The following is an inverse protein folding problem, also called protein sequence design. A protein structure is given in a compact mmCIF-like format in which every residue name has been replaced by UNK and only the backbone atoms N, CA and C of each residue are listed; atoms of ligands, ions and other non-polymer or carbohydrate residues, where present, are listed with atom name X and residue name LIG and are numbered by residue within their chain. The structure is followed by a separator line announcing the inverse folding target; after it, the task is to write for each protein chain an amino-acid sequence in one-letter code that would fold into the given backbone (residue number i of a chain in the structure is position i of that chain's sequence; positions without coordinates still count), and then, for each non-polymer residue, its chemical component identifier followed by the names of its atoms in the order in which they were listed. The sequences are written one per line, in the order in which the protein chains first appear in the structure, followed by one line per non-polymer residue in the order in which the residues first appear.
data_IF_898573393695
#
_entry.id   IF_898573393695
#
_cell.length_a   1.000
_cell.length_b   1.000
_cell.length_c   1.000
_cell.angle_alpha   90.00
_cell.angle_beta   90.00
_cell.angle_gamma   90.00
#
_symmetry.space_group_name_H-M   'P 1'
#
loop_
_entity.id
_entity.type
_entity.pdbx_description
1 polymer ?
#
# COMPACT_ATOMS: atom_id res chain seq x y z
N UNK A 1 -10.31 14.20 -24.39
CA UNK A 1 -10.85 14.19 -22.84
C UNK A 1 -11.56 14.90 -21.99
N UNK A 2 -12.61 14.64 -21.57
CA UNK A 2 -13.82 15.38 -21.23
C UNK A 2 -13.37 16.10 -19.20
N UNK A 3 -13.01 17.16 -18.92
CA UNK A 3 -12.39 17.76 -17.92
C UNK A 3 -13.28 17.08 -17.41
N UNK A 4 -12.65 16.46 -15.93
CA UNK A 4 -13.18 15.83 -14.41
C UNK A 4 -13.84 16.83 -14.05
N UNK A 5 -14.84 17.03 -12.79
CA UNK A 5 -15.16 17.74 -12.09
C UNK A 5 -14.14 17.98 -10.78
N UNK A 6 -13.73 19.18 -10.42
CA UNK A 6 -13.56 19.61 -9.48
C UNK A 6 -13.31 18.63 -7.97
N UNK A 7 -14.71 18.39 -8.03
CA UNK A 7 -15.57 17.49 -6.79
C UNK A 7 -14.82 15.45 -7.31
N UNK A 8 -14.91 15.47 -8.32
CA UNK A 8 -14.94 14.09 -8.45
C UNK A 8 -13.62 14.09 -8.26
N UNK A 9 -12.34 15.05 -8.40
CA UNK A 9 -10.80 15.21 -8.02
C UNK A 9 -10.41 15.58 -6.85
N UNK A 10 -11.24 15.62 -5.85
CA UNK A 10 -11.32 15.93 -4.71
C UNK A 10 -11.58 14.76 -3.75
N UNK A 11 -13.01 14.04 -4.46
CA UNK A 11 -12.92 12.75 -3.44
C UNK A 11 -12.27 11.50 -3.54
N UNK A 12 -11.54 11.77 -4.76
CA UNK A 12 -10.40 10.80 -5.68
C UNK A 12 -8.94 10.89 -4.44
N UNK A 13 -8.68 12.10 -4.77
CA UNK A 13 -7.52 12.32 -3.50
C UNK A 13 -7.76 12.07 -2.27
N UNK A 14 -9.02 11.75 -1.87
CA UNK A 14 -9.42 12.01 -0.33
C UNK A 14 -9.16 9.75 -0.05
N UNK A 15 -9.64 9.53 -0.87
CA UNK A 15 -9.53 7.97 -1.31
C UNK A 15 -7.66 7.49 -0.85
N UNK A 16 -6.91 8.70 -1.11
CA UNK A 16 -5.48 8.38 -1.47
C UNK A 16 -4.73 8.46 0.22
N UNK A 17 -5.36 9.49 0.74
CA UNK A 17 -4.94 9.92 2.01
C UNK A 17 -4.81 8.99 3.00
N UNK A 18 -6.09 7.70 3.66
CA UNK A 18 -5.35 6.79 4.33
C UNK A 18 -4.64 5.91 4.25
N UNK A 19 -3.86 5.76 3.04
CA UNK A 19 -3.45 4.92 2.10
C UNK A 19 -1.90 5.42 2.30
N UNK A 20 -1.73 6.75 1.99
CA UNK A 20 -0.29 7.63 2.30
C UNK A 20 -0.13 7.61 3.88
N UNK A 21 -1.01 7.89 4.56
CA UNK A 21 -1.10 7.82 6.49
C UNK A 21 -0.25 5.98 6.88
N UNK A 22 -1.01 5.64 5.92
CA UNK A 22 -0.54 4.18 6.36
C UNK A 22 0.91 3.88 6.20
N UNK A 23 0.77 4.06 5.14
CA UNK A 23 2.65 3.51 4.44
C UNK A 23 3.85 4.71 4.88
N UNK A 24 3.25 5.53 5.57
CA UNK A 24 4.68 6.92 6.10
C UNK A 24 5.21 5.88 7.22
N UNK A 25 4.39 5.43 8.22
CA UNK A 25 4.92 4.92 9.19
C UNK A 25 5.66 3.55 8.73
N UNK A 26 5.66 2.56 7.76
CA UNK A 26 5.70 1.46 7.77
C UNK A 26 7.36 1.72 7.24
N UNK A 27 7.52 3.00 6.44
CA UNK A 27 8.54 3.23 5.37
C UNK A 27 9.60 4.11 6.48
N UNK A 28 9.24 4.75 7.54
CA UNK A 28 10.34 5.48 8.30
C UNK A 28 10.32 4.94 9.50
N UNK A 29 9.02 4.17 10.62
CA UNK A 29 9.42 4.12 11.57
C UNK A 29 9.89 2.47 11.80
N UNK A 30 9.33 1.43 11.09
CA UNK A 30 10.18 0.03 10.84
C UNK A 30 11.16 0.34 10.83
N UNK A 31 12.26 0.63 9.65
CA UNK A 31 13.55 0.00 10.01
C UNK A 31 14.18 1.10 11.05
N UNK A 32 13.76 2.13 11.23
CA UNK A 32 14.12 2.41 12.26
C UNK A 32 14.26 1.99 13.52
N UNK A 33 13.01 1.84 14.13
CA UNK A 33 12.48 0.25 15.21
C UNK A 33 13.45 -0.26 15.35
N UNK A 34 13.88 -1.41 14.17
CA UNK A 34 14.40 -2.34 14.08
C UNK A 34 15.88 -2.49 14.19
N UNK A 35 16.38 -0.92 13.70
CA UNK A 35 17.66 -1.03 13.44
C UNK A 35 18.32 -0.46 15.12
N UNK A 36 17.27 0.71 15.63
CA UNK A 36 17.85 1.40 16.91
C UNK A 36 17.30 0.64 18.14
N UNK A 37 16.00 -0.06 18.18
CA UNK A 37 15.30 -0.61 19.76
C UNK A 37 15.62 -2.05 19.55
N UNK A 38 15.62 -2.53 18.78
CA UNK A 38 15.94 -3.88 18.69
C UNK A 38 17.41 -4.55 18.31
N UNK A 39 18.26 -3.69 17.55
CA UNK A 39 19.70 -3.66 17.71
C UNK A 39 19.62 -4.73 16.35
N UNK A 40 18.94 -5.21 15.43
CA UNK A 40 19.32 -5.92 14.20
C UNK A 40 19.82 -5.11 13.30
N UNK A 41 21.32 -6.02 12.93
CA UNK A 41 21.78 -5.84 12.21
C UNK A 41 21.36 -5.16 10.59
N UNK A 42 22.62 -4.44 10.21
CA UNK A 42 21.81 -3.30 9.25
C UNK A 42 21.90 -4.21 7.74
N UNK A 43 22.56 -5.23 7.87
CA UNK A 43 23.09 -5.90 6.71
C UNK A 43 21.82 -6.87 6.60
N UNK A 44 21.29 -7.47 7.73
CA UNK A 44 19.90 -8.19 7.76
C UNK A 44 18.84 -7.17 7.40
N UNK A 45 18.69 -6.25 8.21
CA UNK A 45 17.93 -5.25 7.81
C UNK A 45 17.41 -5.01 6.19
N UNK A 46 18.64 -4.15 5.23
CA UNK A 46 18.90 -3.95 4.33
C UNK A 46 18.56 -5.77 3.25
N UNK A 47 18.64 -6.10 3.79
CA UNK A 47 18.35 -7.78 2.78
C UNK A 47 16.76 -8.11 3.20
N UNK A 48 16.25 -7.95 4.09
CA UNK A 48 14.55 -8.17 4.15
C UNK A 48 14.22 -7.20 3.59
N UNK A 49 14.58 -5.66 3.86
CA UNK A 49 14.03 -4.57 3.03
C UNK A 49 14.22 -4.50 1.21
N UNK A 50 15.13 -4.93 0.44
CA UNK A 50 15.71 -5.12 -0.70
C UNK A 50 14.65 -6.86 -0.74
N UNK A 51 14.23 -7.42 -0.23
CA UNK A 51 13.48 -8.39 -0.59
C UNK A 51 11.73 -8.26 -0.37
N UNK A 52 11.51 -7.37 0.54
CA UNK A 52 10.20 -6.20 0.14
C UNK A 52 10.17 -5.65 -0.77
N UNK A 53 10.77 -4.41 -1.26
CA UNK A 53 10.56 -4.11 -2.58
C UNK A 53 10.95 -4.90 -3.52
N UNK A 54 11.41 -5.97 -3.69
CA UNK A 54 11.64 -7.07 -4.89
C UNK A 54 9.97 -7.50 -5.34
N UNK A 55 9.37 -7.88 -4.22
CA UNK A 55 8.38 -8.77 -4.18
C UNK A 55 7.66 -7.77 -4.92
N UNK A 56 7.37 -5.94 -4.12
CA UNK A 56 6.34 -4.92 -4.86
C UNK A 56 6.65 -4.72 -6.17
N UNK A 57 7.87 -4.90 -7.10
CA UNK A 57 7.95 -4.97 -8.37
C UNK A 57 7.13 -6.22 -8.94
N UNK A 58 6.82 -7.23 -8.63
CA UNK A 58 6.00 -8.05 -9.20
C UNK A 58 4.82 -8.03 -8.89
N UNK A 59 4.14 -7.99 -7.39
CA UNK A 59 2.68 -7.74 -6.96
C UNK A 59 2.28 -6.12 -7.64
N UNK A 60 2.58 -4.93 -7.83
CA UNK A 60 2.48 -3.71 -8.35
C UNK A 60 2.07 -4.00 -9.80
N UNK A 61 2.41 -4.67 -10.39
CA UNK A 61 1.82 -4.91 -12.07
C UNK A 61 1.27 -5.74 -12.36
N UNK A 62 0.94 -7.05 -11.59
CA UNK A 62 0.45 -8.02 -11.48
C UNK A 62 -1.28 -7.43 -10.82
N UNK A 63 -1.38 -7.26 -9.54
CA UNK A 63 -2.28 -6.12 -9.23
C UNK A 63 -2.83 -5.29 -10.32
N UNK A 64 -2.14 -4.40 -10.87
CA UNK A 64 -2.29 -3.21 -11.98
C UNK A 64 -3.25 -4.10 -13.11
N UNK A 65 -3.07 -5.35 -13.31
CA UNK A 65 -3.32 -6.09 -14.46
C UNK A 65 -4.23 -6.70 -14.15
N UNK A 66 -4.65 -7.32 -13.28
CA UNK A 66 -5.68 -8.43 -12.30
C UNK A 66 -7.08 -7.04 -12.47
N UNK A 67 -6.62 -5.98 -11.62
CA UNK A 67 -7.55 -5.02 -11.32
C UNK A 67 -7.88 -4.28 -12.66
N UNK A 68 -7.08 -3.55 -13.73
CA UNK A 68 -7.70 -3.31 -15.19
C UNK A 68 -8.78 -4.68 -16.08
N UNK A 69 -8.20 -5.79 -15.43
CA UNK A 69 -9.21 -6.74 -16.39
C UNK A 69 -10.78 -7.12 -15.77
N UNK A 70 -10.47 -6.90 -14.66
CA UNK A 70 -11.68 -7.38 -13.69
C UNK A 70 -13.32 -6.21 -13.92
N UNK A 71 -14.01 -7.10 -14.74
CA UNK A 71 -15.89 -6.20 -14.96
C UNK A 71 -16.55 -7.03 -13.77
N UNK A 72 -16.54 -5.51 -13.13
CA UNK A 72 -17.46 -5.76 -12.80
C UNK A 72 -19.20 -4.61 -12.23
N UNK A 73 -19.96 -4.97 -11.95
CA UNK A 73 -21.54 -4.52 -11.80
C UNK A 73 -21.24 -2.63 -10.65
N UNK A 74 -19.85 -3.20 -9.98
CA UNK A 74 -19.79 -1.73 -8.74
C UNK A 74 -18.34 -1.09 -10.06
N UNK A 75 -17.93 -1.45 -10.85
CA UNK A 75 -16.51 -0.58 -11.20
C UNK A 75 -15.73 -1.33 -11.13
N UNK A 76 -14.46 -0.92 -12.20
CA UNK A 76 -13.59 -2.27 -12.21
C UNK A 76 -12.32 -2.01 -11.09
N UNK A 77 -12.09 -1.00 -10.65
CA UNK A 77 -11.24 -0.94 -9.29
C UNK A 77 -11.97 -0.51 -7.87
N UNK A 78 -13.08 -0.27 -7.89
CA UNK A 78 -13.93 -0.07 -6.55
C UNK A 78 -14.07 -1.33 -5.94
N UNK A 79 -14.24 -2.85 -6.16
CA UNK A 79 -13.79 -3.58 -5.50
C UNK A 79 -12.57 -4.12 -5.01
N UNK A 80 -11.32 -4.01 -5.93
CA UNK A 80 -10.52 -4.33 -5.17
C UNK A 80 -9.98 -2.73 -3.72
N UNK A 81 -10.60 -1.92 -4.46
CA UNK A 81 -10.33 -0.76 -2.86
C UNK A 81 -10.71 -1.26 -1.83
N UNK A 82 -12.19 -2.18 -1.64
CA UNK A 82 -12.81 -2.29 -0.77
C UNK A 82 -12.09 -3.69 -0.38
N UNK A 83 -11.92 -4.20 -1.33
CA UNK A 83 -11.48 -5.58 -0.33
C UNK A 83 -9.91 -5.55 -0.01
N UNK A 84 -9.47 -4.91 -0.43
CA UNK A 84 -7.78 -4.32 0.20
C UNK A 84 -7.92 -3.50 1.49
N UNK A 85 -8.95 -2.84 1.55
CA UNK A 85 -9.24 -2.42 3.28
C UNK A 85 -9.13 -3.36 4.35
N UNK A 86 -9.73 -4.42 4.65
CA UNK A 86 -9.35 -4.76 6.09
C UNK A 86 -8.28 -5.62 5.79
N UNK A 87 -7.47 -5.96 4.68
CA UNK A 87 -6.64 -6.90 4.49
C UNK A 87 -5.06 -5.57 5.19
N UNK A 88 -5.50 -4.90 4.29
CA UNK A 88 -4.12 -3.67 5.01
C UNK A 88 -4.42 -3.31 6.24
N UNK A 89 -5.58 -3.14 6.70
CA UNK A 89 -5.55 -3.14 8.24
C UNK A 89 -5.43 -3.96 9.16
N UNK A 90 -5.21 -5.23 8.64
CA UNK A 90 -5.02 -6.61 9.65
C UNK A 90 -3.39 -6.64 9.27
N UNK A 91 -2.81 -6.17 8.31
CA UNK A 91 -0.94 -6.40 8.04
C UNK A 91 -0.38 -4.92 8.90
N UNK A 92 -1.61 -4.02 8.82
CA UNK A 92 -0.79 -2.99 9.72
C UNK A 92 -1.12 -2.86 11.42
N UNK A 93 -2.03 -3.90 11.65
CA UNK A 93 -2.49 -4.36 13.10
C UNK A 93 -0.93 -5.16 13.23
N UNK A 94 -0.44 -5.95 12.41
CA UNK A 94 -0.08 -7.24 12.61
C UNK A 94 1.48 -6.35 13.00
N UNK A 95 2.18 -5.76 11.82
CA UNK A 95 3.24 -4.63 11.79
C UNK A 95 3.54 -4.01 13.26
N UNK A 96 2.01 -3.37 14.36
CA UNK A 96 3.03 -2.66 15.35
C UNK A 96 2.10 -3.77 16.25
N UNK A 97 1.58 -4.49 16.54
CA UNK A 97 1.61 -5.10 17.87
C UNK A 97 2.46 -6.60 18.03
#
# INVERSE_FOLDING_TARGET
MSKLTKKTLFFYGLTDLPIAMSLFPVMVFIPRFYASDMGVPLVLLGTILFFVRWSDVITDPLMGYISDHTRSRFGRRKIWIVLSTPLMMLSVYQLFL
#
